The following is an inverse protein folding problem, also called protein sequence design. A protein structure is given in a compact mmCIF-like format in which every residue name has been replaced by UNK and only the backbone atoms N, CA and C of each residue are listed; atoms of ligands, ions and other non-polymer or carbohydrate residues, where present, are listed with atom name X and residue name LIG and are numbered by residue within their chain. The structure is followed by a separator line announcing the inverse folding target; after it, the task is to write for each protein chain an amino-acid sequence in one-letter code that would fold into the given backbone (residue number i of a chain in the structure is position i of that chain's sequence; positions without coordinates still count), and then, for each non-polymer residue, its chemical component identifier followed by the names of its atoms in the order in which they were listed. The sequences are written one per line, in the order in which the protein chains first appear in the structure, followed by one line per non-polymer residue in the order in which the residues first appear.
data_IF_483547530621
#
_entry.id   IF_483547530621
#
_cell.length_a   1.000
_cell.length_b   1.000
_cell.length_c   1.000
_cell.angle_alpha   90.00
_cell.angle_beta   90.00
_cell.angle_gamma   90.00
#
_symmetry.space_group_name_H-M   'P 1'
#
loop_
_entity.id
_entity.type
_entity.pdbx_description
1 polymer ?
#
# COMPACT_ATOMS: atom_id res chain seq x y z
N UNK A 1 -33.95 4.66 62.61
CA UNK A 1 -33.29 3.10 62.20
C UNK A 1 -31.72 3.58 61.84
N UNK A 2 -30.95 3.73 62.64
CA UNK A 2 -30.24 2.86 63.61
C UNK A 2 -29.79 1.54 62.97
N UNK A 3 -28.20 1.59 63.11
CA UNK A 3 -27.19 0.68 63.29
C UNK A 3 -26.33 0.37 61.68
N UNK A 4 -25.44 1.08 61.53
CA UNK A 4 -23.86 0.94 61.66
C UNK A 4 -23.48 -0.69 62.82
N UNK A 5 -22.61 -1.13 61.93
CA UNK A 5 -21.61 -2.15 62.40
C UNK A 5 -20.09 -1.90 61.48
N UNK A 6 -18.85 -1.38 61.65
CA UNK A 6 -17.86 -1.33 61.93
C UNK A 6 -16.68 -2.64 62.25
N UNK A 7 -15.86 -3.27 60.71
CA UNK A 7 -14.58 -3.40 61.54
C UNK A 7 -13.20 -2.94 60.88
N UNK A 8 -12.88 -2.58 61.81
CA UNK A 8 -11.34 -2.08 61.89
C UNK A 8 -10.13 -2.75 60.87
N UNK A 9 -9.18 -2.31 60.44
CA UNK A 9 -7.81 -2.93 59.62
C UNK A 9 -6.73 -1.56 59.31
N UNK A 10 -5.89 -1.32 60.44
CA UNK A 10 -4.93 -0.20 60.39
C UNK A 10 -3.90 -0.72 59.49
N UNK A 11 -3.21 0.86 59.17
CA UNK A 11 -1.50 0.48 58.45
C UNK A 11 -1.70 0.34 56.56
N UNK A 12 -1.35 1.16 56.48
CA UNK A 12 0.17 2.16 56.08
C UNK A 12 0.07 2.95 54.66
N UNK A 13 0.47 4.27 55.07
CA UNK A 13 0.91 5.14 53.92
C UNK A 13 1.99 4.20 53.06
N UNK A 14 1.92 4.02 52.24
CA UNK A 14 2.61 3.72 51.36
C UNK A 14 2.92 3.93 49.95
N UNK A 15 3.21 5.62 49.41
CA UNK A 15 3.50 6.08 48.47
C UNK A 15 4.19 4.92 47.27
N UNK A 16 3.59 4.32 46.12
CA UNK A 16 4.21 4.09 45.07
C UNK A 16 3.24 4.72 43.59
N UNK A 17 3.51 6.31 43.24
CA UNK A 17 3.35 6.28 41.99
C UNK A 17 4.52 5.84 41.19
N UNK A 18 4.41 4.52 40.42
CA UNK A 18 5.37 4.11 39.43
C UNK A 18 4.86 2.45 38.86
N UNK A 19 3.35 2.68 38.46
CA UNK A 19 3.21 1.48 37.70
C UNK A 19 2.61 2.15 36.53
N UNK A 20 3.21 2.57 35.08
CA UNK A 20 3.36 2.45 34.08
C UNK A 20 3.82 2.28 33.46
N UNK A 21 4.18 0.91 32.94
CA UNK A 21 5.69 0.40 31.91
C UNK A 21 5.58 -1.00 31.30
N UNK A 22 5.07 -0.91 30.26
CA UNK A 22 5.30 -2.57 28.90
C UNK A 22 4.22 -3.13 29.05
N UNK A 23 3.00 -3.32 28.75
CA UNK A 23 2.50 -4.72 28.49
C UNK A 23 2.07 -4.50 27.29
N UNK A 24 3.00 -5.15 26.22
CA UNK A 24 2.61 -5.55 24.78
C UNK A 24 3.19 -6.96 24.76
N UNK A 25 1.87 -7.64 24.75
CA UNK A 25 1.76 -9.23 24.62
C UNK A 25 0.57 -9.79 23.41
N UNK A 26 1.91 -9.28 22.05
CA UNK A 26 1.54 -9.63 21.12
C UNK A 26 1.42 -10.97 20.45
N UNK A 27 0.52 -12.01 20.89
CA UNK A 27 0.27 -13.33 20.76
C UNK A 27 0.15 -14.09 19.40
N UNK A 28 1.13 -13.80 18.56
CA UNK A 28 1.54 -14.58 17.25
C UNK A 28 3.04 -14.28 17.04
N UNK A 29 3.72 -14.88 17.29
CA UNK A 29 5.01 -14.98 16.94
C UNK A 29 5.58 -16.91 16.93
N UNK A 30 5.91 -17.69 16.01
CA UNK A 30 6.65 -18.24 16.09
C UNK A 30 7.72 -19.01 16.84
N UNK A 31 8.29 -19.47 17.38
CA UNK A 31 9.22 -19.49 18.78
C UNK A 31 10.90 -19.10 18.13
N UNK A 32 11.22 -19.12 16.70
CA UNK A 32 12.32 -18.15 16.22
C UNK A 32 11.58 -16.80 15.64
N UNK A 33 11.05 -16.57 15.35
CA UNK A 33 10.65 -14.85 15.97
C UNK A 33 10.18 -14.36 17.30
N UNK A 34 10.21 -15.37 18.51
CA UNK A 34 9.87 -14.81 19.57
C UNK A 34 12.02 -14.87 20.05
N UNK A 35 12.56 -15.57 19.69
CA UNK A 35 14.29 -15.02 20.15
C UNK A 35 14.76 -14.16 19.37
N UNK A 36 14.17 -13.96 17.89
CA UNK A 36 14.59 -12.83 17.72
C UNK A 36 14.18 -11.43 18.13
N UNK A 37 12.65 -11.52 18.23
CA UNK A 37 12.06 -10.41 19.07
C UNK A 37 12.90 -10.43 20.56
N UNK A 38 13.16 -11.20 21.69
CA UNK A 38 14.04 -11.53 22.48
C UNK A 38 15.50 -10.66 22.14
N UNK A 39 16.10 -11.38 21.70
CA UNK A 39 17.50 -11.11 21.27
C UNK A 39 17.25 -8.91 20.64
N UNK A 40 16.27 -8.90 19.97
CA UNK A 40 16.75 -7.37 19.55
C UNK A 40 15.74 -6.16 20.64
N UNK A 41 14.82 -6.97 21.25
CA UNK A 41 13.89 -6.24 22.23
C UNK A 41 14.45 -6.29 23.82
N UNK A 42 15.35 -6.98 23.64
CA UNK A 42 15.55 -7.76 25.22
C UNK A 42 15.28 -7.21 26.55
N UNK A 43 13.73 -7.93 26.76
CA UNK A 43 13.33 -7.60 27.98
C UNK A 43 13.13 -6.85 28.78
N UNK A 44 13.25 -5.51 29.61
CA UNK A 44 13.46 -4.92 30.56
C UNK A 44 14.56 -5.49 31.44
N UNK A 45 15.47 -5.86 31.72
CA UNK A 45 16.32 -6.30 32.46
C UNK A 45 16.01 -5.15 33.87
N UNK A 46 15.61 -6.59 34.58
CA UNK A 46 15.34 -5.39 36.43
C UNK A 46 17.43 -5.01 36.52
N UNK A 47 16.83 -3.99 36.11
CA UNK A 47 18.21 -3.42 36.92
C UNK A 47 18.29 -2.81 38.11
N UNK A 48 17.25 -3.44 38.57
CA UNK A 48 17.39 -3.51 40.61
C UNK A 48 17.77 -4.55 41.59
N UNK A 49 18.14 -5.69 40.52
CA UNK A 49 18.49 -6.94 41.16
C UNK A 49 19.95 -7.49 40.92
N UNK A 50 20.51 -6.96 40.63
CA UNK A 50 22.14 -6.48 40.34
C UNK A 50 23.08 -5.84 41.22
N UNK A 51 23.04 -5.08 41.95
CA UNK A 51 23.70 -3.95 43.03
C UNK A 51 23.85 -4.41 44.37
N UNK A 52 23.26 -5.91 44.38
CA UNK A 52 23.25 -6.65 45.83
C UNK A 52 24.19 -7.42 45.79
N UNK A 53 25.10 -7.67 45.09
CA UNK A 53 26.75 -9.30 45.50
C UNK A 53 27.72 -8.78 44.92
N UNK A 54 27.94 -7.25 44.52
CA UNK A 54 29.37 -6.88 43.86
C UNK A 54 30.40 -6.21 45.08
N UNK A 55 29.98 -6.21 46.36
CA UNK A 55 31.03 -5.60 47.60
C UNK A 55 31.17 -6.49 48.42
N UNK A 56 32.27 -7.33 47.75
CA UNK A 56 33.10 -8.18 48.93
C UNK A 56 34.31 -8.09 48.53
N UNK A 57 35.13 -7.73 49.99
CA UNK A 57 36.35 -7.09 50.16
C UNK A 57 37.34 -5.58 49.49
N UNK A 58 37.06 -4.84 50.27
CA UNK A 58 37.79 -3.72 49.79
C UNK A 58 38.96 -3.65 50.56
N UNK A 59 39.84 -4.38 49.54
CA UNK A 59 41.01 -4.16 50.06
C UNK A 59 41.93 -2.57 49.89
N UNK A 60 42.49 -1.97 51.58
CA UNK A 60 42.80 -1.07 51.55
C UNK A 60 44.26 -0.70 50.94
N UNK A 61 44.98 -2.04 50.59
CA UNK A 61 46.52 -1.62 49.83
C UNK A 61 45.86 -1.33 48.61
N UNK A 62 44.93 -1.11 47.57
CA UNK A 62 44.81 -0.95 46.80
C UNK A 62 44.77 0.84 46.30
N UNK A 63 44.22 1.67 47.63
CA UNK A 63 44.46 2.85 47.37
C UNK A 63 45.59 3.42 47.10
N UNK A 64 46.54 3.52 47.59
CA UNK A 64 48.04 3.46 47.09
C UNK A 64 48.80 3.65 45.35
N UNK A 65 47.92 2.61 44.67
CA UNK A 65 47.97 2.61 43.36
C UNK A 65 47.29 3.44 41.93
N UNK A 66 46.21 3.58 42.71
CA UNK A 66 45.46 4.66 42.05
C UNK A 66 45.51 6.06 41.09
N UNK A 67 46.94 6.41 42.06
CA UNK A 67 47.81 7.87 41.45
C UNK A 67 48.08 7.84 39.70
N UNK A 68 48.80 6.49 39.54
CA UNK A 68 49.43 6.15 38.58
C UNK A 68 48.43 5.59 37.37
N UNK A 69 46.82 5.98 37.22
CA UNK A 69 46.19 5.47 36.01
C UNK A 69 46.89 6.16 34.89
N UNK A 70 47.06 5.76 34.20
CA UNK A 70 46.88 6.21 32.72
C UNK A 70 45.86 7.24 32.12
N UNK A 71 46.03 8.44 31.83
CA UNK A 71 45.09 9.38 31.65
C UNK A 71 43.91 8.70 30.78
N UNK A 72 42.58 8.10 31.07
CA UNK A 72 41.75 7.68 30.11
C UNK A 72 42.03 8.28 28.79
N UNK A 73 42.39 7.53 27.62
CA UNK A 73 42.37 8.84 26.47
C UNK A 73 40.94 9.40 26.31
N UNK A 74 41.58 10.68 25.65
CA UNK A 74 40.04 11.30 25.84
C UNK A 74 40.29 11.86 24.24
N UNK A 75 39.41 12.06 23.41
CA UNK A 75 39.82 12.99 22.28
C UNK A 75 40.12 14.49 22.02
N UNK A 76 40.58 15.21 21.58
CA UNK A 76 40.94 16.57 21.37
C UNK A 76 39.45 17.19 21.80
N UNK A 77 39.12 18.34 22.18
CA UNK A 77 38.30 19.13 23.20
C UNK A 77 37.43 19.43 21.32
N UNK A 78 36.47 19.38 21.26
CA UNK A 78 36.27 19.87 19.70
C UNK A 78 34.75 20.98 19.87
N UNK A 79 35.70 21.79 19.12
CA UNK A 79 34.57 23.60 19.14
C UNK A 79 33.48 23.29 18.56
N UNK A 80 32.55 23.53 19.21
CA UNK A 80 30.74 23.16 19.02
C UNK A 80 30.89 24.90 17.87
N UNK A 81 31.38 24.69 16.80
CA UNK A 81 31.37 26.40 15.97
C UNK A 81 30.16 25.35 14.93
N UNK A 82 29.66 24.52 14.81
CA UNK A 82 28.44 24.63 13.43
C UNK A 82 27.18 23.88 14.30
N UNK A 83 25.71 24.53 14.42
CA UNK A 83 24.55 23.82 14.38
C UNK A 83 24.53 22.21 14.88
N UNK A 84 25.55 21.37 13.74
CA UNK A 84 24.94 19.95 14.02
C UNK A 84 26.26 19.82 15.37
N UNK A 85 26.98 20.30 15.42
CA UNK A 85 27.89 19.78 16.50
C UNK A 85 27.77 20.50 18.10
N UNK A 86 27.13 21.86 17.97
CA UNK A 86 25.67 22.17 19.23
C UNK A 86 24.94 21.08 18.85
N UNK A 87 23.82 20.68 18.25
CA UNK A 87 22.59 19.75 18.81
C UNK A 87 23.16 17.93 18.80
N UNK A 88 24.34 17.87 18.68
CA UNK A 88 24.88 16.23 18.40
C UNK A 88 26.27 16.60 19.28
N UNK A 89 27.04 16.81 20.74
CA UNK A 89 27.99 17.20 21.25
C UNK A 89 28.91 15.60 21.51
N UNK A 90 29.85 15.85 21.46
CA UNK A 90 30.58 14.60 21.61
C UNK A 90 30.69 13.37 22.57
N UNK A 91 30.34 11.70 22.21
CA UNK A 91 30.63 11.17 23.31
C UNK A 91 32.15 11.14 23.83
N UNK A 92 31.62 10.63 25.56
CA UNK A 92 33.28 10.22 25.88
C UNK A 92 33.73 9.25 25.15
N UNK A 93 35.15 9.24 24.62
CA UNK A 93 35.86 8.17 24.38
C UNK A 93 35.56 6.50 25.06
N UNK A 94 35.11 6.01 24.35
CA UNK A 94 34.84 4.38 24.81
C UNK A 94 32.92 4.63 24.28
N UNK A 95 32.58 5.42 24.42
CA UNK A 95 30.94 5.40 24.68
C UNK A 95 30.01 5.76 23.79
N UNK A 96 31.16 5.71 22.33
CA UNK A 96 30.09 5.96 20.99
C UNK A 96 29.01 5.13 20.53
N UNK A 97 29.05 4.07 21.12
CA UNK A 97 28.12 3.10 20.92
C UNK A 97 27.09 2.65 21.84
N UNK A 98 27.28 3.27 22.92
CA UNK A 98 26.40 3.74 24.31
C UNK A 98 24.87 3.84 23.64
N UNK A 99 23.96 3.38 24.36
CA UNK A 99 22.36 3.40 23.85
C UNK A 99 21.43 4.50 23.58
N UNK A 100 22.32 5.97 24.01
CA UNK A 100 22.14 7.41 24.15
C UNK A 100 23.56 8.18 23.58
N UNK A 101 24.12 7.48 23.00
CA UNK A 101 25.73 7.81 21.74
C UNK A 101 24.80 8.67 20.71
N UNK A 102 25.86 9.86 20.50
CA UNK A 102 25.47 10.62 19.55
C UNK A 102 24.95 9.89 17.99
N UNK A 103 25.72 9.30 17.58
CA UNK A 103 24.98 8.43 15.98
C UNK A 103 24.06 7.74 15.79
N UNK A 104 23.68 7.55 17.45
CA UNK A 104 21.95 6.86 17.11
C UNK A 104 20.76 8.38 17.38
N UNK A 105 21.06 9.90 17.93
CA UNK A 105 20.28 10.78 17.80
C UNK A 105 20.85 11.34 16.41
N UNK A 106 21.85 11.45 15.80
CA UNK A 106 21.72 11.48 14.48
C UNK A 106 20.98 10.82 13.43
N UNK A 107 21.35 9.46 13.70
CA UNK A 107 20.30 8.11 12.88
C UNK A 107 19.15 8.55 13.13
N UNK A 108 18.31 8.78 14.34
CA UNK A 108 16.62 9.43 14.30
C UNK A 108 16.34 10.34 13.96
N UNK A 109 17.44 11.21 13.53
CA UNK A 109 16.69 12.62 13.14
C UNK A 109 16.94 12.45 11.66
N UNK A 110 17.94 12.23 11.13
CA UNK A 110 17.59 12.25 9.72
C UNK A 110 16.84 10.92 9.25
N UNK A 111 16.82 9.96 9.94
CA UNK A 111 15.86 8.74 9.06
C UNK A 111 14.38 8.97 9.45
N UNK A 112 14.02 9.98 10.76
CA UNK A 112 12.50 10.74 10.40
C UNK A 112 12.44 11.23 9.34
N UNK A 113 13.00 12.16 9.38
CA UNK A 113 13.35 12.94 8.03
C UNK A 113 13.04 12.64 6.70
N UNK A 114 13.33 11.41 6.52
CA UNK A 114 13.47 10.36 5.40
C UNK A 114 11.47 9.44 5.76
N UNK A 115 11.01 9.22 6.64
CA UNK A 115 10.60 8.16 7.27
C UNK A 115 8.91 9.55 6.65
N UNK A 116 8.77 10.39 7.42
CA UNK A 116 7.68 11.37 7.55
C UNK A 116 7.28 11.53 6.01
N UNK A 117 8.14 12.65 5.33
CA UNK A 117 7.58 12.60 4.20
C UNK A 117 7.25 11.18 3.20
N UNK A 118 7.97 10.20 2.96
CA UNK A 118 7.52 8.72 2.64
C UNK A 118 6.11 8.09 2.95
N UNK A 119 6.02 8.32 4.44
CA UNK A 119 4.25 7.89 5.01
C UNK A 119 3.55 8.61 4.52
N UNK A 120 3.78 10.33 4.71
CA UNK A 120 3.10 11.40 4.00
C UNK A 120 2.47 11.30 2.49
N UNK A 121 3.40 11.17 2.08
CA UNK A 121 2.98 11.09 -0.06
C UNK A 121 2.01 9.37 -0.11
N UNK A 122 2.81 8.29 0.94
CA UNK A 122 1.82 6.77 0.55
C UNK A 122 0.66 7.33 0.83
N UNK A 123 0.32 8.03 2.16
CA UNK A 123 -1.56 8.22 2.71
C UNK A 123 -2.22 9.43 1.75
N UNK A 124 -1.39 9.85 1.33
CA UNK A 124 -1.92 11.31 0.10
C UNK A 124 -2.49 10.32 -0.98
N UNK A 125 -1.38 9.73 -1.62
CA UNK A 125 -1.36 8.62 -2.65
C UNK A 125 -2.50 7.46 -2.44
N UNK A 126 -2.71 6.89 -1.61
CA UNK A 126 -3.71 6.26 -1.43
C UNK A 126 -5.22 6.75 -1.28
N UNK A 127 -5.31 8.01 -0.49
CA UNK A 127 -6.53 8.65 -0.21
C UNK A 127 -6.95 9.19 -1.56
N UNK A 128 -6.36 9.38 -2.56
CA UNK A 128 -6.51 10.27 -4.12
C UNK A 128 -7.00 8.73 -4.78
N UNK A 129 -6.58 7.88 -4.86
CA UNK A 129 -6.82 6.55 -4.85
C UNK A 129 -8.30 5.81 -5.01
N UNK A 130 -8.51 5.75 -3.56
CA UNK A 130 -9.87 5.03 -2.85
C UNK A 130 -10.60 6.55 -3.59
N UNK A 131 -10.73 7.58 -3.70
CA UNK A 131 -11.40 8.71 -4.21
C UNK A 131 -11.91 8.05 -5.63
N UNK A 132 -10.77 7.95 -6.36
CA UNK A 132 -11.19 7.45 -7.70
C UNK A 132 -11.89 6.32 -7.83
N UNK A 133 -11.50 5.02 -7.24
CA UNK A 133 -11.80 4.01 -7.30
C UNK A 133 -13.65 3.94 -6.77
N UNK A 134 -13.91 4.79 -5.82
CA UNK A 134 -15.33 4.46 -5.71
C UNK A 134 -16.25 5.23 -6.25
N UNK A 135 -15.39 6.47 -7.00
CA UNK A 135 -16.16 6.91 -7.82
C UNK A 135 -16.50 6.72 -9.18
N UNK A 136 -15.46 5.93 -10.00
CA UNK A 136 -15.12 5.42 -10.58
C UNK A 136 -16.41 4.20 -10.98
N UNK A 137 -16.19 3.47 -9.29
CA UNK A 137 -17.57 2.17 -9.34
C UNK A 137 -18.67 2.23 -9.48
N UNK A 138 -18.80 3.97 -9.13
CA UNK A 138 -20.11 3.92 -8.80
C UNK A 138 -20.84 4.15 -10.49
N UNK A 139 -20.36 4.88 -11.45
CA UNK A 139 -20.25 5.18 -12.39
C UNK A 139 -20.24 4.00 -13.48
N UNK A 140 -19.35 2.99 -13.51
CA UNK A 140 -19.11 1.58 -13.94
C UNK A 140 -20.89 1.14 -13.73
N UNK A 141 -21.18 0.80 -11.91
CA UNK A 141 -22.40 -0.02 -11.51
C UNK A 141 -23.71 0.60 -12.18
N UNK A 142 -23.91 2.31 -12.70
CA UNK A 142 -24.97 2.58 -13.53
C UNK A 142 -25.08 1.82 -15.31
N UNK A 143 -23.84 1.53 -15.72
CA UNK A 143 -23.55 0.98 -16.99
C UNK A 143 -23.91 -0.61 -17.00
N UNK A 144 -23.44 -1.23 -15.99
CA UNK A 144 -23.48 -2.48 -15.42
C UNK A 144 -24.72 -3.28 -15.04
N UNK A 145 -25.81 -2.49 -14.31
CA UNK A 145 -27.22 -2.19 -14.63
C UNK A 145 -27.77 -2.48 -15.83
N UNK A 146 -27.42 -1.71 -16.69
CA UNK A 146 -28.30 -1.68 -18.27
C UNK A 146 -27.75 -3.09 -18.80
N UNK A 147 -26.37 -3.47 -19.01
CA UNK A 147 -26.22 -4.44 -19.65
C UNK A 147 -26.11 -5.49 -19.36
N UNK A 148 -26.21 -5.65 -17.74
CA UNK A 148 -26.73 -6.68 -17.71
C UNK A 148 -27.84 -6.92 -18.09
N UNK A 149 -28.89 -6.50 -18.66
CA UNK A 149 -30.23 -6.66 -19.54
C UNK A 149 -30.21 -7.22 -20.46
N UNK A 150 -28.91 -7.29 -21.40
CA UNK A 150 -28.53 -7.82 -22.54
C UNK A 150 -28.06 -9.40 -22.53
N UNK A 151 -28.08 -9.39 -21.12
CA UNK A 151 -28.07 -10.81 -20.66
C UNK A 151 -29.32 -11.71 -20.42
N UNK A 152 -30.35 -11.12 -20.34
CA UNK A 152 -31.47 -11.64 -20.11
C UNK A 152 -32.17 -11.52 -21.23
N UNK A 153 -33.31 -12.37 -21.22
CA UNK A 153 -34.38 -12.67 -21.82
C UNK A 153 -34.93 -11.55 -22.35
N UNK A 154 -35.31 -10.58 -23.39
CA UNK A 154 -35.84 -9.39 -23.49
C UNK A 154 -37.89 -10.16 -23.26
N UNK A 155 -38.16 -10.04 -22.75
CA UNK A 155 -39.69 -10.40 -22.36
C UNK A 155 -40.28 -8.78 -22.72
N UNK A 156 -40.39 -7.57 -23.07
CA UNK A 156 -41.14 -6.69 -23.63
C UNK A 156 -40.77 -6.59 -24.95
N UNK A 157 -40.02 -7.04 -25.50
CA UNK A 157 -39.72 -7.52 -27.27
C UNK A 157 -40.43 -9.00 -27.83
N UNK A 158 -40.32 -9.72 -27.06
CA UNK A 158 -41.11 -11.20 -27.05
C UNK A 158 -42.71 -10.70 -26.72
N UNK A 159 -42.97 -9.80 -26.34
CA UNK A 159 -44.17 -9.61 -26.02
C UNK A 159 -44.63 -8.62 -27.27
N UNK A 160 -43.78 -7.54 -27.10
CA UNK A 160 -44.49 -6.57 -28.13
C UNK A 160 -44.47 -7.53 -29.94
N UNK A 161 -43.34 -8.49 -30.41
CA UNK A 161 -43.51 -9.41 -31.13
C UNK A 161 -44.87 -10.64 -31.06
N UNK A 162 -45.60 -10.66 -29.85
CA UNK A 162 -46.75 -11.89 -29.78
C UNK A 162 -47.79 -11.03 -30.39
N UNK A 163 -47.79 -9.82 -29.59
CA UNK A 163 -49.04 -8.56 -29.98
C UNK A 163 -49.02 -8.32 -31.50
N UNK A 164 -47.93 -8.41 -32.32
CA UNK A 164 -47.59 -7.80 -33.61
C UNK A 164 -48.35 -8.97 -34.22
N UNK A 165 -47.78 -10.11 -34.07
CA UNK A 165 -48.27 -11.00 -34.81
C UNK A 165 -49.59 -11.78 -34.75
N UNK A 166 -50.28 -11.47 -33.57
CA UNK A 166 -51.81 -11.83 -33.16
C UNK A 166 -52.49 -10.53 -33.75
N UNK A 167 -52.12 -9.46 -33.81
CA UNK A 167 -52.80 -8.09 -34.17
C UNK A 167 -52.84 -8.20 -36.18
N UNK A 168 -51.92 -8.78 -36.90
CA UNK A 168 -51.75 -8.52 -37.74
C UNK A 168 -52.60 -9.98 -38.56
N UNK A 169 -52.69 -11.18 -37.34
CA UNK A 169 -53.46 -12.45 -37.80
C UNK A 169 -55.37 -11.91 -38.04
N UNK A 170 -55.69 -10.98 -36.94
CA UNK A 170 -57.11 -10.17 -37.02
C UNK A 170 -56.94 -9.49 -38.24
N UNK A 171 -55.99 -8.87 -39.12
CA UNK A 171 -56.43 -8.43 -40.32
C UNK A 171 -56.42 -9.51 -41.24
N UNK A 172 -55.65 -10.51 -41.41
CA UNK A 172 -56.03 -11.67 -43.49
C UNK A 172 -54.71 -11.46 -43.54
N UNK A 173 -53.70 -10.73 -43.06
CA UNK A 173 -52.61 -10.38 -43.49
C UNK A 173 -51.31 -11.60 -43.57
N UNK A 174 -51.41 -12.56 -42.50
CA UNK A 174 -50.15 -13.43 -42.56
C UNK A 174 -51.06 -14.79 -42.55
N UNK A 175 -50.41 -15.88 -42.79
CA UNK A 175 -50.58 -17.60 -42.53
C UNK A 175 -49.78 -17.75 -41.60
N UNK A 176 -50.76 -19.37 -41.38
CA UNK A 176 -50.74 -19.87 -39.35
C UNK A 176 -49.54 -20.22 -39.24
N UNK A 177 -48.22 -20.63 -40.67
CA UNK A 177 -47.35 -21.02 -40.39
C UNK A 177 -46.04 -20.14 -39.89
N UNK A 178 -46.53 -18.51 -39.32
CA UNK A 178 -45.72 -17.67 -38.62
C UNK A 178 -45.72 -18.21 -36.97
N UNK A 179 -46.82 -18.40 -36.90
CA UNK A 179 -47.31 -18.89 -34.85
C UNK A 179 -46.03 -20.16 -34.23
N UNK A 180 -45.18 -20.63 -35.60
CA UNK A 180 -44.79 -22.23 -34.99
C UNK A 180 -42.76 -21.12 -34.70
N UNK A 181 -43.02 -20.23 -35.07
CA UNK A 181 -41.33 -19.41 -34.60
C UNK A 181 -41.56 -18.76 -33.54
N UNK A 182 -42.34 -18.87 -32.47
CA UNK A 182 -42.55 -18.28 -31.60
C UNK A 182 -41.61 -19.39 -30.49
N UNK A 183 -40.58 -19.40 -30.83
CA UNK A 183 -39.48 -20.16 -29.81
C UNK A 183 -39.87 -19.91 -28.47
N UNK A 184 -39.37 -20.92 -27.50
CA UNK A 184 -39.73 -20.52 -25.86
C UNK A 184 -38.89 -19.28 -25.52
N UNK A 185 -38.95 -18.46 -25.21
CA UNK A 185 -38.48 -17.49 -24.52
C UNK A 185 -37.33 -17.55 -23.56
N UNK A 186 -37.02 -18.87 -23.21
CA UNK A 186 -36.09 -19.35 -22.02
C UNK A 186 -35.25 -19.34 -22.39
N UNK A 187 -34.98 -19.66 -23.82
CA UNK A 187 -34.22 -20.27 -24.73
C UNK A 187 -33.56 -19.16 -25.88
N UNK A 188 -33.65 -18.24 -25.15
CA UNK A 188 -33.12 -16.60 -25.99
C UNK A 188 -30.96 -17.07 -25.95
N UNK A 189 -30.88 -16.94 -27.31
CA UNK A 189 -29.58 -16.83 -27.41
C UNK A 189 -28.63 -15.64 -27.60
N UNK A 190 -27.98 -15.85 -26.06
CA UNK A 190 -27.11 -14.62 -25.85
C UNK A 190 -26.47 -14.06 -27.03
N UNK A 191 -26.48 -13.13 -27.35
CA UNK A 191 -25.45 -12.63 -28.55
C UNK A 191 -24.11 -12.47 -27.84
N UNK A 192 -22.65 -13.24 -28.40
CA UNK A 192 -21.72 -12.94 -28.23
C UNK A 192 -21.00 -11.83 -27.37
N UNK A 193 -21.26 -10.75 -28.58
CA UNK A 193 -21.08 -9.76 -28.21
C UNK A 193 -21.60 -9.03 -26.87
N UNK A 194 -22.62 -9.24 -26.68
CA UNK A 194 -23.41 -8.81 -24.78
C UNK A 194 -22.62 -9.43 -24.42
N UNK A 195 -21.95 -10.38 -24.51
CA UNK A 195 -20.77 -11.56 -23.25
C UNK A 195 -19.64 -10.34 -23.27
N UNK A 196 -19.43 -10.31 -24.10
CA UNK A 196 -18.18 -9.50 -23.85
C UNK A 196 -18.65 -8.11 -23.34
N UNK A 197 -19.26 -7.26 -23.85
CA UNK A 197 -19.61 -6.04 -23.06
C UNK A 197 -19.93 -6.01 -21.25
N UNK A 198 -20.38 -7.11 -21.21
CA UNK A 198 -20.64 -7.13 -19.62
C UNK A 198 -19.65 -7.65 -19.18
N UNK A 199 -18.74 -8.82 -19.38
CA UNK A 199 -17.21 -9.38 -19.19
C UNK A 199 -16.31 -8.33 -18.93
N UNK A 200 -16.36 -7.84 -20.01
CA UNK A 200 -15.16 -6.72 -19.94
C UNK A 200 -15.51 -5.61 -18.71
N UNK A 201 -17.03 -5.17 -17.99
CA UNK A 201 -17.28 -4.08 -17.37
C UNK A 201 -17.35 -4.77 -16.07
N UNK A 202 -17.85 -6.41 -15.72
CA UNK A 202 -17.61 -6.65 -14.81
C UNK A 202 -15.69 -6.68 -14.06
N UNK A 203 -15.34 -7.46 -15.36
CA UNK A 203 -13.83 -7.73 -15.22
C UNK A 203 -12.91 -6.22 -14.32
N UNK A 204 -13.55 -4.94 -14.87
CA UNK A 204 -12.83 -3.50 -15.02
C UNK A 204 -13.72 -3.41 -13.25
N UNK A 205 -14.88 -3.87 -13.25
CA UNK A 205 -15.89 -3.33 -11.39
C UNK A 205 -14.32 -3.97 -10.65
N UNK A 206 -14.48 -5.48 -10.70
CA UNK A 206 -13.32 -6.25 -9.89
C UNK A 206 -12.10 -5.50 -9.76
N UNK A 207 -11.69 -5.36 -10.50
CA UNK A 207 -9.97 -4.27 -10.46
C UNK A 207 -10.14 -3.23 -9.95
N UNK A 208 -11.41 -2.26 -9.88
CA UNK A 208 -11.11 -0.80 -9.17
C UNK A 208 -11.69 -1.40 -8.40
N UNK A 209 -12.59 -2.63 -7.64
CA UNK A 209 -12.87 -2.98 -6.34
C UNK A 209 -11.60 -3.88 -5.43
N UNK A 210 -10.59 -4.69 -6.29
CA UNK A 210 -9.42 -5.04 -6.00
C UNK A 210 -8.96 -3.84 -5.63
N UNK A 211 -8.66 -2.69 -6.26
CA UNK A 211 -7.84 -1.70 -6.08
C UNK A 211 -8.16 -1.12 -4.37
N UNK A 212 -9.73 -0.30 -4.31
CA UNK A 212 -10.10 -0.08 -2.65
C UNK A 212 -9.49 -0.82 -1.70
N UNK A 213 -9.98 -2.24 -2.47
CA UNK A 213 -9.24 -3.20 -0.84
C UNK A 213 -8.05 -2.87 -0.40
N UNK A 214 -7.00 -3.26 -1.61
CA UNK A 214 -5.40 -3.31 -1.45
C UNK A 214 -4.98 -1.64 -1.12
N UNK A 215 -5.89 -0.66 -1.41
CA UNK A 215 -5.56 0.23 -0.80
C UNK A 215 -5.92 0.84 0.59
N UNK A 216 -7.15 0.37 0.81
CA UNK A 216 -7.20 -0.01 2.40
C UNK A 216 -6.17 -0.23 3.27
N UNK A 217 -6.00 -1.64 2.92
CA UNK A 217 -5.11 -2.30 3.54
C UNK A 217 -4.22 -1.73 3.69
N UNK A 218 -3.39 -1.57 2.77
CA UNK A 218 -2.01 -0.91 2.26
C UNK A 218 -1.84 0.28 3.72
N UNK A 219 -2.84 1.24 3.14
CA UNK A 219 -3.19 2.98 4.33
C UNK A 219 -2.83 1.85 5.84
N UNK A 220 -3.61 0.44 6.25
CA UNK A 220 -3.43 0.49 7.62
C UNK A 220 -2.17 0.04 8.22
N UNK A 221 -1.11 -0.60 6.72
CA UNK A 221 -0.02 -0.97 7.41
C UNK A 221 0.85 -0.23 7.49
N UNK A 222 0.64 1.00 6.40
CA UNK A 222 1.65 2.61 6.64
C UNK A 222 1.41 3.04 7.74
N UNK A 223 -0.10 3.38 8.42
CA UNK A 223 -0.23 3.53 9.39
C UNK A 223 0.24 2.95 10.58
N UNK A 224 0.34 1.57 10.68
CA UNK A 224 0.76 0.88 11.57
C UNK A 224 1.96 0.99 11.51
N UNK A 225 2.70 0.78 10.42
CA UNK A 225 4.29 1.33 10.36
C UNK A 225 4.64 2.41 11.55
N UNK A 226 4.06 3.87 10.84
CA UNK A 226 4.20 4.86 11.91
C UNK A 226 4.24 4.62 13.20
N UNK A 227 2.96 3.98 13.45
CA UNK A 227 2.53 4.10 15.03
C UNK A 227 3.63 3.28 15.15
N UNK A 228 4.24 2.15 14.95
CA UNK A 228 5.55 1.76 15.29
C UNK A 228 6.70 2.37 15.96
N UNK A 229 6.86 3.25 15.08
CA UNK A 229 8.26 3.56 15.08
C UNK A 229 8.20 5.08 15.47
N UNK A 230 6.80 5.62 16.07
CA UNK A 230 6.47 6.23 16.64
C UNK A 230 6.33 6.33 18.14
N UNK A 231 6.25 4.68 18.48
CA UNK A 231 6.26 4.37 20.21
C UNK A 231 7.15 4.95 20.60
N UNK A 232 6.80 5.03 22.05
CA UNK A 232 8.18 5.68 23.19
C UNK A 232 9.43 4.43 22.71
N UNK A 233 10.63 4.94 23.04
CA UNK A 233 11.63 3.76 23.46
C UNK A 233 12.60 4.23 24.27
N UNK A 234 12.96 3.70 25.75
CA UNK A 234 13.90 3.65 26.52
C UNK A 234 15.53 4.63 25.96
N UNK A 235 15.43 4.20 24.81
CA UNK A 235 17.07 4.79 24.51
C UNK A 235 16.70 4.86 22.68
N UNK A 236 17.36 6.00 22.15
CA UNK A 236 18.03 6.21 20.79
C UNK A 236 18.19 5.05 20.10
N UNK A 237 19.36 4.00 20.34
CA UNK A 237 19.55 3.02 20.09
C UNK A 237 18.23 1.75 19.73
N UNK A 238 17.69 1.40 20.75
CA UNK A 238 16.47 0.63 20.69
C UNK A 238 15.06 1.04 19.61
N UNK A 239 15.41 2.36 19.93
CA UNK A 239 14.78 2.78 18.45
C UNK A 239 15.21 2.53 16.94
N UNK A 240 16.21 2.76 17.07
CA UNK A 240 17.22 2.28 15.36
C UNK A 240 17.30 1.43 15.59
N UNK A 241 17.17 0.07 16.43
CA UNK A 241 17.12 -1.18 15.60
C UNK A 241 15.29 -1.63 15.22
N UNK A 242 14.74 -1.00 16.31
CA UNK A 242 13.16 -1.56 15.96
C UNK A 242 12.83 -0.64 14.59
N UNK A 243 13.43 0.48 14.18
CA UNK A 243 12.82 1.05 13.08
C UNK A 243 13.73 0.45 11.89
N UNK A 244 15.01 0.01 12.30
CA UNK A 244 15.49 -0.91 10.75
C UNK A 244 14.97 -2.37 10.64
N UNK A 245 14.39 -3.07 11.95
CA UNK A 245 13.97 -3.74 11.40
C UNK A 245 12.48 -4.29 10.60
N UNK A 246 11.48 -3.20 11.10
CA UNK A 246 10.22 -2.28 10.64
C UNK A 246 10.66 -2.16 8.75
N UNK A 247 11.23 -1.65 8.92
CA UNK A 247 11.88 -0.92 7.21
C UNK A 247 12.64 -1.38 6.51
N UNK A 248 13.48 -2.85 7.03
CA UNK A 248 13.51 -3.39 6.12
C UNK A 248 12.59 -4.89 5.69
N UNK A 249 11.73 -4.97 6.95
CA UNK A 249 10.71 -5.69 6.70
C UNK A 249 9.61 -5.00 5.11
N UNK A 250 9.36 -3.64 5.62
CA UNK A 250 8.63 -3.04 4.44
C UNK A 250 8.97 -3.31 2.97
N UNK A 251 10.84 -2.78 3.00
CA UNK A 251 11.74 -3.25 1.70
C UNK A 251 11.48 -4.27 1.37
N UNK A 252 11.49 -5.16 2.26
CA UNK A 252 11.52 -7.11 1.90
C UNK A 252 9.97 -7.89 1.20
N UNK A 253 8.92 -7.29 2.03
CA UNK A 253 8.05 -7.54 1.90
C UNK A 253 6.99 -6.61 0.45
N UNK A 254 7.76 -5.97 -0.17
CA UNK A 254 7.97 -4.63 -1.24
C UNK A 254 6.87 -4.17 -1.54
N UNK A 255 6.25 -3.65 -0.39
CA UNK A 255 5.35 -2.11 -0.03
C UNK A 255 5.09 -1.58 -1.00
N UNK A 256 6.37 -0.49 -1.21
CA UNK A 256 6.80 0.68 -1.84
C UNK A 256 6.06 -0.11 -3.57
N UNK A 257 6.75 -1.23 -3.44
CA UNK A 257 6.35 -2.04 -4.95
C UNK A 257 4.84 -2.11 -5.27
N UNK A 258 4.01 -2.65 -4.65
CA UNK A 258 2.43 -2.60 -4.19
C UNK A 258 1.82 -1.38 -4.35
N UNK A 259 2.09 -0.37 -3.43
CA UNK A 259 1.74 1.23 -3.86
C UNK A 259 1.92 1.26 -5.07
N UNK A 260 3.20 1.65 -5.55
CA UNK A 260 3.21 1.75 -7.13
C UNK A 260 2.50 1.18 -7.96
N UNK A 261 2.24 -0.23 -7.87
CA UNK A 261 1.28 -0.97 -8.92
C UNK A 261 -0.18 -0.34 -8.90
N UNK A 262 -0.59 0.24 -7.69
CA UNK A 262 -1.68 0.15 -7.46
C UNK A 262 -2.68 0.95 -8.74
N UNK A 263 -2.16 2.26 -8.76
CA UNK A 263 -2.70 3.16 -9.68
C UNK A 263 -2.74 2.62 -11.59
N UNK A 264 -1.60 2.08 -11.24
CA UNK A 264 -1.95 1.06 -13.00
C UNK A 264 -2.61 -0.04 -12.96
N UNK A 265 -3.00 -0.91 -11.72
CA UNK A 265 -3.95 -1.36 -11.61
C UNK A 265 -5.47 -1.12 -12.34
N UNK A 266 -5.77 0.22 -11.46
CA UNK A 266 -6.67 1.45 -11.64
C UNK A 266 -7.25 1.39 -13.14
N UNK A 267 -6.06 2.52 -13.46
CA UNK A 267 -6.07 2.51 -14.97
C UNK A 267 -6.02 1.39 -15.80
N UNK A 268 -5.83 0.01 -15.90
CA UNK A 268 -6.29 -0.91 -16.24
C UNK A 268 -7.63 -1.18 -16.59
N UNK A 269 -7.85 -0.80 -15.27
CA UNK A 269 -9.32 -0.95 -14.96
C UNK A 269 -10.49 0.45 -15.88
N UNK A 270 -9.97 1.35 -15.91
CA UNK A 270 -10.59 2.12 -16.31
C UNK A 270 -10.34 2.18 -18.19
N UNK A 271 -9.20 1.59 -18.56
CA UNK A 271 -9.21 1.50 -20.18
C UNK A 271 -9.74 0.33 -20.51
N UNK A 272 -10.20 -1.09 -19.78
CA UNK A 272 -11.06 -2.11 -19.74
C UNK A 272 -12.60 -1.77 -20.19
N UNK A 273 -13.05 -0.83 -19.10
CA UNK A 273 -14.30 -0.11 -19.20
C UNK A 273 -14.02 0.81 -20.37
N UNK A 274 -13.65 1.42 -20.85
CA UNK A 274 -13.67 2.34 -22.14
C UNK A 274 -14.25 1.37 -23.38
N UNK A 275 -13.03 0.51 -23.44
CA UNK A 275 -13.49 -0.43 -24.21
C UNK A 275 -14.40 -1.33 -24.27
N UNK A 276 -14.99 -1.60 -23.29
CA UNK A 276 -16.49 -1.97 -23.21
C UNK A 276 -17.55 -1.00 -23.88
N UNK A 277 -17.18 0.15 -23.73
CA UNK A 277 -18.19 1.24 -24.05
C UNK A 277 -18.12 1.46 -25.19
N UNK A 278 -17.05 1.65 -25.89
CA UNK A 278 -16.69 1.80 -27.51
C UNK A 278 -17.64 0.55 -27.85
N UNK A 279 -17.55 -0.54 -27.30
CA UNK A 279 -18.64 -1.89 -27.92
C UNK A 279 -19.70 -1.84 -28.15
N UNK A 280 -20.23 -1.32 -26.29
CA UNK A 280 -21.67 -0.69 -26.28
C UNK A 280 -22.48 -0.14 -27.40
N UNK A 281 -21.70 1.44 -27.70
CA UNK A 281 -22.13 2.49 -28.32
C UNK A 281 -22.36 1.90 -29.92
N UNK A 282 -21.17 1.14 -30.64
CA UNK A 282 -20.82 0.57 -31.88
C UNK A 282 -22.40 0.23 -32.19
N UNK A 283 -23.10 -0.81 -31.48
CA UNK A 283 -24.32 -1.48 -32.10
C UNK A 283 -25.42 -0.40 -31.58
N UNK A 284 -25.19 0.78 -31.38
CA UNK A 284 -26.42 1.66 -30.54
C UNK A 284 -26.36 2.87 -32.00
N UNK A 285 -24.99 3.33 -31.88
CA UNK A 285 -24.62 4.37 -33.07
C UNK A 285 -23.06 4.37 -33.33
N UNK A 286 -23.08 3.88 -35.23
CA UNK A 286 -21.52 3.71 -35.43
C UNK A 286 -20.66 4.99 -35.44
N UNK A 287 -21.74 6.30 -35.52
CA UNK A 287 -21.08 7.64 -35.93
C UNK A 287 -20.38 7.83 -34.78
N UNK A 288 -21.53 8.11 -33.09
CA UNK A 288 -20.87 8.35 -31.69
C UNK A 288 -19.35 7.22 -31.24
N UNK A 289 -19.95 5.75 -31.64
CA UNK A 289 -18.96 4.98 -31.62
C UNK A 289 -17.71 5.26 -31.91
N UNK A 290 -17.83 5.50 -33.65
CA UNK A 290 -16.38 6.02 -34.01
C UNK A 290 -15.48 6.95 -33.03
N UNK A 291 -16.31 8.63 -32.92
CA UNK A 291 -15.83 9.28 -31.83
C UNK A 291 -15.24 8.74 -30.89
N UNK A 292 -16.05 8.07 -30.07
CA UNK A 292 -15.61 7.39 -28.74
C UNK A 292 -14.17 6.53 -28.96
N UNK A 293 -13.84 5.76 -30.01
CA UNK A 293 -13.01 5.14 -30.28
C UNK A 293 -11.79 5.84 -30.88
N UNK A 294 -11.99 7.04 -31.18
CA UNK A 294 -10.83 7.53 -31.54
C UNK A 294 -10.09 8.70 -30.01
N UNK A 295 -11.29 9.49 -29.13
CA UNK A 295 -10.96 9.45 -27.97
C UNK A 295 -10.19 8.32 -27.08
N UNK A 296 -10.50 7.39 -27.07
CA UNK A 296 -10.12 6.40 -26.18
C UNK A 296 -8.86 6.28 -26.28
N UNK A 297 -8.69 6.14 -28.05
CA UNK A 297 -7.03 5.40 -28.72
C UNK A 297 -6.39 6.89 -28.55
N UNK A 298 -7.17 7.99 -28.31
CA UNK A 298 -5.78 9.16 -28.05
C UNK A 298 -5.37 9.27 -26.47
N UNK A 299 -6.12 8.64 -25.86
CA UNK A 299 -5.85 8.62 -24.42
C UNK A 299 -5.16 7.83 -24.52
N UNK A 300 -5.38 6.84 -24.59
CA UNK A 300 -4.31 5.35 -24.36
C UNK A 300 -2.62 5.64 -24.85
N UNK A 301 -2.74 6.39 -26.08
CA UNK A 301 -1.88 6.41 -27.16
C UNK A 301 -0.84 7.77 -26.34
N UNK A 302 -1.50 8.52 -25.74
CA UNK A 302 -0.89 9.30 -24.55
C UNK A 302 -0.53 8.71 -23.22
N UNK A 303 -1.26 7.91 -22.59
CA UNK A 303 -0.79 7.59 -21.93
C UNK A 303 0.40 6.02 -21.59
N UNK A 304 0.40 5.64 -23.02
CA UNK A 304 1.55 5.04 -23.62
C UNK A 304 2.76 5.58 -23.71
N UNK A 305 2.69 7.07 -24.66
CA UNK A 305 3.94 7.47 -24.58
C UNK A 305 4.61 8.28 -23.37
N UNK A 306 3.55 8.71 -22.37
CA UNK A 306 4.02 9.02 -21.17
C UNK A 306 4.71 8.18 -20.50
N UNK A 307 4.75 6.44 -20.67
CA UNK A 307 5.42 5.32 -20.15
C UNK A 307 6.48 5.16 -20.46
N UNK A 308 6.55 5.41 -21.53
CA UNK A 308 7.69 4.67 -22.80
C UNK A 308 8.61 6.08 -22.32
N UNK A 309 8.16 7.23 -22.48
CA UNK A 309 9.25 7.95 -23.03
C UNK A 309 10.23 8.39 -21.56
N UNK A 310 10.40 8.03 -20.77
CA UNK A 310 11.59 7.70 -19.90
C UNK A 310 12.91 7.05 -20.36
N UNK A 311 12.13 5.89 -21.05
CA UNK A 311 13.12 4.68 -21.83
C UNK A 311 14.26 5.79 -22.49
N UNK A 312 13.95 6.40 -23.40
CA UNK A 312 14.69 7.50 -24.38
C UNK A 312 15.82 8.34 -23.39
N UNK A 313 15.36 9.33 -22.20
CA UNK A 313 15.84 10.45 -21.52
C UNK A 313 15.53 9.69 -20.03
N UNK A 314 16.53 9.22 -19.77
CA UNK A 314 16.32 9.31 -17.71
C UNK A 314 16.13 10.67 -17.18
N UNK A 315 16.43 11.32 -17.75
CA UNK A 315 15.87 13.11 -17.04
C UNK A 315 14.44 13.32 -17.44
N UNK A 316 13.32 12.09 -17.98
CA UNK A 316 11.98 12.63 -18.49
C UNK A 316 11.30 12.89 -17.33
N UNK A 317 10.34 14.32 -17.03
CA UNK A 317 9.07 14.13 -16.01
C UNK A 317 7.91 13.54 -16.01
N UNK A 318 8.01 12.72 -16.68
CA UNK A 318 7.43 11.49 -16.73
C UNK A 318 7.66 9.78 -16.16
N UNK A 319 9.31 10.26 -15.26
CA UNK A 319 9.81 8.83 -14.92
C UNK A 319 8.31 8.51 -13.50
N UNK A 320 8.12 7.60 -13.77
CA UNK A 320 7.23 6.73 -12.24
C UNK A 320 8.08 5.60 -11.80
N UNK A 321 7.53 5.71 -10.69
CA UNK A 321 8.63 4.74 -9.28
C UNK A 321 8.22 3.19 -9.92
N UNK A 322 7.37 2.83 -10.15
CA UNK A 322 7.52 1.50 -11.28
C UNK A 322 8.33 1.32 -11.97
N UNK A 323 8.14 2.45 -12.90
CA UNK A 323 9.45 2.49 -14.21
C UNK A 323 10.77 2.06 -13.56
N UNK A 324 11.16 2.64 -12.78
CA UNK A 324 12.43 2.81 -11.78
C UNK A 324 12.45 1.34 -11.11
N UNK A 325 11.74 0.91 -10.76
CA UNK A 325 11.75 -0.50 -10.49
C UNK A 325 12.29 -1.43 -11.40
N UNK A 326 11.18 -0.94 -12.67
CA UNK A 326 11.26 -2.08 -13.65
C UNK A 326 12.51 -2.06 -14.44
N UNK A 327 13.37 -1.18 -14.43
CA UNK A 327 14.54 -0.83 -14.56
C UNK A 327 15.80 -1.33 -14.49
N UNK A 328 15.25 -1.10 -12.77
CA UNK A 328 16.46 -1.83 -11.45
C UNK A 328 16.41 -3.56 -11.82
N UNK A 329 15.14 -3.98 -12.13
CA UNK A 329 15.46 -5.59 -12.05
C UNK A 329 16.02 -5.36 -13.92
N UNK A 330 17.38 -6.09 -13.73
CA UNK A 330 18.24 -5.89 -14.99
C UNK A 330 18.01 -7.01 -16.09
N UNK A 331 16.34 -8.24 -15.72
CA UNK A 331 16.14 -9.02 -16.96
C UNK A 331 15.65 -7.95 -18.15
N UNK A 332 14.90 -6.55 -17.80
CA UNK A 332 14.29 -5.79 -18.64
C UNK A 332 15.13 -5.21 -19.85
N UNK A 333 16.74 -4.71 -19.51
CA UNK A 333 17.33 -4.36 -20.31
C UNK A 333 17.00 -5.29 -21.93
N UNK A 334 17.43 -6.45 -21.53
CA UNK A 334 17.45 -7.40 -22.68
C UNK A 334 15.92 -7.70 -23.91
N UNK A 335 14.65 -7.48 -23.20
CA UNK A 335 13.57 -7.48 -23.57
C UNK A 335 12.62 -6.13 -23.73
N UNK A 336 13.39 -5.43 -23.42
CA UNK A 336 13.20 -4.33 -23.97
C UNK A 336 13.80 -3.47 -25.01
N UNK A 337 15.33 -3.76 -25.20
CA UNK A 337 16.15 -3.94 -26.65
C UNK A 337 15.44 -4.33 -27.44
N UNK A 338 14.67 -5.70 -26.94
CA UNK A 338 14.09 -6.59 -28.56
C UNK A 338 12.91 -5.97 -28.38
N UNK A 339 11.72 -5.18 -27.48
CA UNK A 339 10.81 -4.72 -28.36
C UNK A 339 10.74 -3.14 -28.86
N UNK A 340 12.18 -2.27 -28.85
CA UNK A 340 12.19 -1.49 -29.43
C UNK A 340 12.91 -1.64 -30.89
N UNK A 341 13.37 -3.00 -30.79
CA UNK A 341 13.73 -3.36 -32.28
C UNK A 341 12.30 -3.71 -33.18
N UNK A 342 11.64 -4.66 -32.40
CA UNK A 342 10.08 -5.08 -32.96
C UNK A 342 9.21 -3.44 -33.08
N UNK A 343 9.17 -2.66 -32.60
CA UNK A 343 8.57 -1.57 -32.92
C UNK A 343 9.07 -0.73 -33.91
N UNK A 344 10.47 -0.24 -33.87
CA UNK A 344 10.99 0.38 -34.94
C UNK A 344 11.06 -0.53 -36.20
N UNK A 345 11.13 -2.00 -36.47
CA UNK A 345 10.56 -2.66 -37.73
C UNK A 345 9.68 -2.73 -38.22
N UNK A 346 8.33 -2.04 -37.05
CA UNK A 346 7.09 -1.79 -37.28
C UNK A 346 6.82 -0.89 -38.35
N UNK A 347 7.72 0.18 -37.92
CA UNK A 347 7.30 1.71 -38.02
C UNK A 347 8.34 1.60 -39.26
N UNK A 348 9.29 1.04 -39.60
CA UNK A 348 10.06 1.29 -40.92
C UNK A 348 9.45 0.73 -41.93
N UNK A 349 8.44 -0.53 -41.70
CA UNK A 349 7.66 -1.43 -42.63
C UNK A 349 6.43 -0.76 -42.91
N UNK A 350 5.88 0.81 -42.10
CA UNK A 350 4.72 1.65 -41.90
C UNK A 350 4.71 2.30 -42.73
N UNK A 351 5.97 3.11 -43.00
CA UNK A 351 6.82 4.25 -43.79
C UNK A 351 6.77 3.32 -44.70
#
# INVERSE_FOLDING_TARGET
MSASSTVSGQSTKTNNDDEDGCAYRTRVFSYEQQDLFDRVYGMCEDEKLNKNYAWRSYDHSAARQLSNRPSKPSYPPEELDTNFKRNYPPDPFGDEVEPHARVWKIYRDEATSHDEPMVDLWNKTLDILLIFAGLFSAVETAFIVEAYRALLPDYDAYTAHVIYVFASFGNGSLPVQHLSGLGDPSVAVVSNLSRWINGLWFLSLIFSLAVALLCILTKQWVQYYAFRINSPSSSPQQWARRRSLYYEGLLRWHLPGLISTLPVLLHVSLFVFLAGLVLFVWNLDRFISMGLLALTSTLLAFYVLCFVAPMWSIDSPTMSPILEQLMSIGMYHNSLRWLMRTIQAVIHRAL
#
